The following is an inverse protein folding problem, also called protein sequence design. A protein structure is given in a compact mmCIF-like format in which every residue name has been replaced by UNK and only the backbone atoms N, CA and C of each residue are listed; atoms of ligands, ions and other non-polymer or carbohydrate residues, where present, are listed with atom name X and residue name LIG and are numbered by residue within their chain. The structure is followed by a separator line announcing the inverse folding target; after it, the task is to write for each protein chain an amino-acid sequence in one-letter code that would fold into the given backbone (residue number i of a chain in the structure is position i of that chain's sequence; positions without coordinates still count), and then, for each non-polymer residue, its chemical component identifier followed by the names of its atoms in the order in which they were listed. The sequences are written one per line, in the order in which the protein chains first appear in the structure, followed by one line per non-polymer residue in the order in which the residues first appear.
data_IF_810269336039
#
_entry.id   IF_810269336039
#
_cell.length_a   1.000
_cell.length_b   1.000
_cell.length_c   1.000
_cell.angle_alpha   90.00
_cell.angle_beta   90.00
_cell.angle_gamma   90.00
#
_symmetry.space_group_name_H-M   'P 1'
#
loop_
_entity.id
_entity.type
_entity.pdbx_description
1 polymer ?
#
# COMPACT_ATOMS: atom_id res chain seq x y z
N UNK A 1 26.92 -12.88 11.07
CA UNK A 1 25.57 -12.48 10.93
C UNK A 1 25.42 -11.07 10.99
N UNK A 2 24.93 -10.53 9.82
CA UNK A 2 24.24 -9.00 9.87
C UNK A 2 23.68 -8.76 10.96
N UNK A 3 23.97 -7.94 12.14
CA UNK A 3 23.00 -7.35 13.10
C UNK A 3 22.27 -6.66 12.62
N UNK A 4 20.46 -7.56 12.81
CA UNK A 4 19.14 -6.70 12.42
C UNK A 4 19.06 -5.09 13.52
N UNK A 5 19.08 -4.24 12.60
CA UNK A 5 19.20 -3.20 13.03
C UNK A 5 17.83 -2.54 13.58
N UNK A 6 17.15 -1.89 14.09
CA UNK A 6 15.54 -1.68 14.61
C UNK A 6 15.39 -0.49 13.04
N UNK A 7 16.06 0.11 12.36
CA UNK A 7 16.06 0.29 11.31
C UNK A 7 15.51 -0.80 9.90
N UNK A 8 16.04 -1.93 10.33
CA UNK A 8 15.68 -3.33 9.06
C UNK A 8 14.33 -3.50 9.30
N UNK A 9 14.08 -3.60 10.84
CA UNK A 9 12.52 -3.76 11.12
C UNK A 9 11.37 -3.29 10.83
N UNK A 10 11.99 -1.76 10.69
CA UNK A 10 10.77 -0.81 10.52
C UNK A 10 10.90 -0.63 9.04
N UNK A 11 12.11 -1.18 8.21
CA UNK A 11 11.84 -1.37 6.71
C UNK A 11 10.82 -2.55 6.33
N UNK A 12 11.53 -3.49 6.59
CA UNK A 12 10.64 -4.63 6.30
C UNK A 12 9.13 -4.72 7.18
N UNK A 13 8.72 -3.90 7.67
CA UNK A 13 7.88 -3.90 8.31
C UNK A 13 6.35 -2.39 6.70
N UNK A 14 7.71 -1.38 6.73
CA UNK A 14 6.78 -0.78 5.59
C UNK A 14 7.05 -1.44 4.36
N UNK A 15 8.01 -2.26 4.05
CA UNK A 15 7.89 -3.38 2.73
C UNK A 15 6.55 -4.61 2.65
N UNK A 16 6.20 -5.06 3.81
CA UNK A 16 5.00 -5.98 4.16
C UNK A 16 3.71 -5.01 4.22
N UNK A 17 3.67 -3.83 4.59
CA UNK A 17 2.73 -2.43 4.43
C UNK A 17 2.36 -2.64 2.58
N UNK A 18 3.18 -2.01 2.26
CA UNK A 18 3.16 -1.92 0.27
C UNK A 18 2.82 -3.00 -0.27
N UNK A 19 2.94 -4.44 0.07
CA UNK A 19 2.26 -5.49 -0.55
C UNK A 19 1.08 -5.97 -0.20
N UNK A 20 0.84 -5.77 1.35
CA UNK A 20 -0.38 -5.85 1.80
C UNK A 20 -1.62 -4.72 0.86
N UNK A 21 -1.11 -3.30 0.53
CA UNK A 21 -1.83 -2.78 0.13
C UNK A 21 -2.01 -2.50 -1.50
N UNK A 22 -0.61 -3.17 -2.02
CA UNK A 22 -0.54 -3.97 -3.42
C UNK A 22 -2.04 -5.04 -3.65
N UNK A 23 -2.02 -5.94 -2.68
CA UNK A 23 -3.16 -7.10 -3.13
C UNK A 23 -4.64 -6.64 -2.52
N UNK A 24 -4.82 -5.20 -1.41
CA UNK A 24 -6.00 -5.02 -1.69
C UNK A 24 -6.17 -4.14 -2.68
N UNK A 25 -5.53 -3.31 -3.52
CA UNK A 25 -6.21 -2.34 -4.53
C UNK A 25 -6.42 -3.65 -5.68
N UNK A 26 -5.38 -4.83 -5.50
CA UNK A 26 -5.79 -5.33 -6.63
C UNK A 26 -6.98 -6.42 -6.52
N UNK A 27 -7.48 -6.56 -5.32
CA UNK A 27 -8.28 -7.51 -4.98
C UNK A 27 -9.78 -6.48 -5.55
N UNK A 28 -9.58 -5.17 -4.61
CA UNK A 28 -10.54 -3.85 -5.32
C UNK A 28 -10.97 -3.88 -6.38
N UNK A 29 -9.70 -3.77 -7.55
CA UNK A 29 -9.82 -3.48 -9.01
C UNK A 29 -10.38 -4.85 -9.66
N UNK A 30 -10.71 -5.88 -8.98
CA UNK A 30 -11.31 -7.28 -9.39
C UNK A 30 -13.24 -7.40 -9.22
N UNK A 31 -13.64 -6.70 -7.43
CA UNK A 31 -14.73 -6.69 -7.18
C UNK A 31 -15.50 -5.51 -7.47
N UNK A 32 -14.90 -4.21 -7.92
CA UNK A 32 -15.65 -2.83 -8.41
C UNK A 32 -16.31 -3.12 -9.60
N UNK A 33 -17.79 -2.89 -9.51
CA UNK A 33 -18.08 -3.10 -11.00
C UNK A 33 -17.41 -1.65 -12.12
N UNK A 34 -17.69 -0.77 -11.69
CA UNK A 34 -16.96 0.47 -12.58
C UNK A 34 -15.68 0.21 -13.29
N UNK A 35 -15.54 0.41 -14.66
CA UNK A 35 -14.02 0.19 -15.32
C UNK A 35 -13.31 0.96 -15.25
N UNK A 36 -13.59 2.32 -15.31
CA UNK A 36 -13.23 3.61 -14.96
C UNK A 36 -12.31 3.48 -13.33
N UNK A 37 -12.89 2.80 -12.57
CA UNK A 37 -12.63 2.35 -11.39
C UNK A 37 -11.57 1.72 -10.65
N UNK A 38 -12.11 0.71 -11.27
CA UNK A 38 -11.00 -0.47 -11.85
C UNK A 38 -9.56 -0.48 -11.98
N UNK A 39 -9.38 0.39 -13.13
CA UNK A 39 -8.38 0.89 -14.14
C UNK A 39 -7.70 2.22 -12.89
N UNK A 40 -8.12 2.83 -12.01
CA UNK A 40 -7.48 3.77 -11.07
C UNK A 40 -7.16 2.54 -9.84
N UNK A 41 -7.68 1.84 -9.41
CA UNK A 41 -7.05 0.83 -8.35
C UNK A 41 -6.03 0.00 -9.12
N UNK A 42 -6.09 -0.27 -10.55
CA UNK A 42 -4.85 -1.31 -10.48
C UNK A 42 -3.68 -0.23 -11.09
N UNK A 43 -3.89 1.33 -11.20
CA UNK A 43 -2.65 2.36 -11.37
C UNK A 43 -2.41 2.68 -9.53
N UNK A 44 -3.32 2.31 -8.59
CA UNK A 44 -2.60 2.61 -7.10
C UNK A 44 -1.65 1.61 -6.75
N UNK A 45 -2.56 0.00 -7.01
CA UNK A 45 -1.65 -1.34 -6.97
C UNK A 45 -0.21 -1.45 -7.59
N UNK A 46 0.09 -0.65 -8.25
CA UNK A 46 1.50 -0.08 -9.34
C UNK A 46 2.11 0.73 -8.60
N UNK A 47 1.55 1.88 -7.97
CA UNK A 47 2.50 2.68 -7.12
C UNK A 47 2.59 1.79 -5.54
N UNK A 48 1.76 1.22 -5.35
CA UNK A 48 2.30 0.66 -4.09
C UNK A 48 3.75 -0.80 -4.51
N UNK A 49 3.84 -1.05 -5.32
CA UNK A 49 4.87 -1.78 -5.96
C UNK A 49 6.07 -1.16 -5.70
N UNK A 50 5.98 0.59 -6.40
CA UNK A 50 7.20 1.11 -6.73
C UNK A 50 7.38 2.00 -5.62
N UNK A 51 6.55 1.96 -4.41
CA UNK A 51 7.24 1.83 -3.12
C UNK A 51 7.59 0.81 -2.30
N UNK A 52 7.07 0.24 -2.32
CA UNK A 52 7.88 -1.20 -2.01
C UNK A 52 9.29 -1.27 -2.68
N UNK A 53 9.66 -1.36 -3.87
CA UNK A 53 10.76 -1.44 -4.68
C UNK A 53 12.00 -0.12 -3.89
N UNK A 54 11.39 0.81 -3.83
CA UNK A 54 11.85 1.86 -3.19
C UNK A 54 12.42 1.95 -1.98
N UNK A 55 12.06 1.35 -0.89
CA UNK A 55 12.10 0.74 0.55
C UNK A 55 13.05 -0.29 0.06
N UNK A 56 12.91 -1.64 -0.36
CA UNK A 56 13.76 -2.22 -0.83
C UNK A 56 15.41 -1.94 -1.23
N UNK A 57 15.46 -0.99 -1.96
CA UNK A 57 16.66 -0.49 -1.94
C UNK A 57 17.40 0.39 -1.24
N UNK A 58 16.36 1.09 0.12
CA UNK A 58 17.00 1.64 1.03
C UNK A 58 17.97 0.36 2.01
N UNK A 59 16.93 -1.03 2.47
CA UNK A 59 17.48 -1.90 3.12
C UNK A 59 18.67 -2.61 2.16
N UNK A 60 19.14 -2.85 1.13
CA UNK A 60 19.99 -3.27 0.33
C UNK A 60 21.18 -2.36 1.15
N UNK A 61 21.15 -0.82 0.64
CA UNK A 61 21.95 0.22 0.77
C UNK A 61 22.79 -0.19 2.39
N UNK A 62 22.09 -0.53 3.41
CA UNK A 62 22.22 -0.96 4.94
C UNK A 62 23.37 -2.15 4.95
N UNK A 63 23.62 -2.73 3.51
CA UNK A 63 24.24 -4.26 3.57
C UNK A 63 23.65 -5.62 3.95
N UNK A 64 22.01 -5.34 4.11
CA UNK A 64 21.34 -6.30 4.32
C UNK A 64 20.72 -7.08 3.44
N UNK A 65 20.64 -8.66 3.07
CA UNK A 65 19.99 -8.31 2.23
C UNK A 65 18.89 -9.04 2.57
N UNK A 66 17.67 -8.50 1.90
CA UNK A 66 16.23 -9.16 2.15
C UNK A 66 15.86 -10.71 1.87
N UNK A 67 14.94 -11.60 2.30
CA UNK A 67 14.96 -12.83 2.29
C UNK A 67 14.21 -12.56 0.87
N UNK A 68 14.76 -13.79 -0.24
CA UNK A 68 14.00 -13.95 -1.47
C UNK A 68 12.74 -14.24 -1.09
N UNK A 69 11.86 -13.51 -1.27
CA UNK A 69 10.23 -13.37 -1.54
C UNK A 69 10.49 -14.94 -2.23
N UNK A 70 10.49 -16.15 -1.49
CA UNK A 70 9.69 -17.51 -1.92
C UNK A 70 8.33 -17.55 -2.61
N UNK A 71 8.10 -16.79 -3.40
CA UNK A 71 7.16 -17.47 -4.60
C UNK A 71 7.11 -16.89 -5.82
N UNK A 72 6.75 -17.36 -6.73
CA UNK A 72 6.75 -17.42 -8.18
C UNK A 72 5.77 -16.48 -8.55
N UNK A 73 5.50 -15.13 -9.67
CA UNK A 73 5.02 -13.97 -9.81
C UNK A 73 3.65 -13.80 -10.35
N UNK A 74 3.49 -15.49 -10.46
CA UNK A 74 1.80 -15.04 -11.34
C UNK A 74 1.18 -16.57 -10.29
N UNK A 75 1.65 -17.33 -9.57
CA UNK A 75 0.67 -18.40 -9.49
C UNK A 75 -0.16 -17.88 -7.73
N UNK A 76 0.69 -17.05 -7.09
CA UNK A 76 0.01 -16.85 -5.88
C UNK A 76 -0.52 -15.45 -5.23
N UNK A 77 -0.97 -14.42 -6.71
CA UNK A 77 -1.66 -13.46 -6.36
C UNK A 77 -2.96 -13.46 -6.35
N UNK A 78 -3.40 -14.99 -6.92
CA UNK A 78 -4.74 -15.09 -6.70
C UNK A 78 -4.62 -15.36 -5.17
N UNK A 79 -4.38 -16.04 -4.42
CA UNK A 79 -4.47 -16.59 -3.40
C UNK A 79 -4.08 -15.70 -2.01
N UNK A 80 -3.49 -14.87 -2.66
CA UNK A 80 -3.34 -13.30 -1.73
C UNK A 80 -3.79 -12.02 -1.01
N UNK A 81 -4.87 -12.28 -2.82
CA UNK A 81 -5.71 -11.64 -2.95
C UNK A 81 -7.04 -12.20 -2.40
N UNK A 82 -7.44 -13.24 -2.73
CA UNK A 82 -8.87 -14.05 -2.22
C UNK A 82 -9.24 -13.43 -0.45
N UNK A 83 -8.38 -13.27 0.12
CA UNK A 83 -8.76 -12.80 1.46
C UNK A 83 -9.52 -11.82 1.21
N UNK A 84 -8.74 -10.51 0.79
CA UNK A 84 -9.54 -9.43 0.61
C UNK A 84 -10.55 -9.31 -0.24
N UNK A 85 -10.38 -9.95 -1.67
CA UNK A 85 -11.89 -10.03 -2.45
C UNK A 85 -13.29 -10.55 -1.46
N UNK A 86 -13.07 -11.82 -1.00
CA UNK A 86 -13.80 -12.68 0.03
C UNK A 86 -14.62 -11.61 0.59
N UNK A 87 -13.87 -10.31 1.26
CA UNK A 87 -14.22 -9.83 2.69
C UNK A 87 -14.87 -8.75 2.24
N UNK A 88 -14.25 -8.44 0.84
CA UNK A 88 -15.09 -7.17 -0.21
C UNK A 88 -16.53 -7.46 -0.95
N UNK A 89 -16.52 -8.92 -1.03
CA UNK A 89 -17.95 -8.75 -1.99
C UNK A 89 -19.09 -9.34 -1.29
N UNK A 90 -19.24 -8.72 -0.59
CA UNK A 90 -20.84 -8.37 0.33
C UNK A 90 -20.55 -6.72 0.90
N UNK A 91 -19.44 -6.56 1.09
CA UNK A 91 -19.71 -4.60 0.95
C UNK A 91 -20.46 -3.47 -0.09
N UNK A 92 -20.82 -2.54 0.30
CA UNK A 92 -21.96 -1.57 -0.92
C UNK A 92 -20.28 -1.23 -1.45
N UNK A 93 -20.44 -0.32 -2.52
CA UNK A 93 -19.06 0.44 -3.43
C UNK A 93 -19.14 1.86 -2.30
N UNK A 94 -20.12 2.28 -1.73
CA UNK A 94 -19.77 3.14 0.07
C UNK A 94 -18.67 2.76 0.83
N UNK A 95 -18.92 1.81 0.68
CA UNK A 95 -18.39 1.16 2.44
C UNK A 95 -17.35 0.92 1.79
N UNK A 96 -16.85 0.46 0.69
CA UNK A 96 -16.00 -0.19 -0.29
C UNK A 96 -14.47 1.38 0.12
N UNK A 97 -15.20 2.39 -0.40
CA UNK A 97 -14.65 3.61 -0.71
C UNK A 97 -14.14 4.15 0.98
N UNK A 98 -14.78 3.97 1.98
CA UNK A 98 -14.63 4.52 3.03
C UNK A 98 -13.36 3.78 3.44
N UNK A 99 -13.30 2.38 3.52
CA UNK A 99 -12.62 1.67 3.85
C UNK A 99 -11.14 1.61 3.28
N UNK A 100 -11.10 2.13 1.90
CA UNK A 100 -10.03 2.54 1.32
C UNK A 100 -9.34 3.92 1.80
N UNK A 101 -10.49 4.61 2.26
CA UNK A 101 -9.86 6.11 2.73
C UNK A 101 -9.36 5.79 3.82
N UNK A 102 -9.98 4.89 4.94
CA UNK A 102 -9.21 4.49 6.34
C UNK A 102 -7.77 3.86 6.16
N UNK A 103 -7.86 3.15 5.04
CA UNK A 103 -6.58 2.65 4.55
C UNK A 103 -5.05 3.25 4.35
N UNK A 104 -5.61 4.49 3.70
CA UNK A 104 -4.82 5.63 3.46
C UNK A 104 -4.23 6.10 4.60
N UNK A 105 -5.16 6.94 5.54
CA UNK A 105 -4.97 7.15 6.72
C UNK A 105 -4.09 6.85 7.29
N UNK A 106 -4.55 5.51 7.52
CA UNK A 106 -3.46 4.90 8.16
C UNK A 106 -1.81 4.32 8.06
N UNK A 107 -1.77 4.53 6.61
CA UNK A 107 -0.71 4.19 5.97
C UNK A 107 0.13 5.06 6.16
N UNK A 108 -0.48 6.93 5.55
CA UNK A 108 -0.13 8.09 5.66
C UNK A 108 0.28 7.94 7.40
N UNK A 109 -0.44 7.52 8.30
CA UNK A 109 0.01 7.74 9.82
C UNK A 109 1.35 6.93 10.28
N UNK A 110 1.05 5.87 9.46
CA UNK A 110 2.94 5.04 9.88
C UNK A 110 3.49 5.52 9.32
N UNK A 111 3.63 6.20 7.80
CA UNK A 111 4.68 6.42 7.52
C UNK A 111 5.39 7.96 8.09
N UNK A 112 4.39 8.72 8.50
CA UNK A 112 4.93 9.76 9.24
C UNK A 112 5.26 9.49 10.34
N UNK A 113 5.02 8.79 11.23
CA UNK A 113 5.19 7.97 12.97
C UNK A 113 6.59 7.55 12.22
N UNK A 114 7.13 6.31 10.95
CA UNK A 114 8.13 5.97 10.59
C UNK A 114 9.11 7.34 10.29
N UNK A 115 9.00 8.09 9.77
CA UNK A 115 10.24 9.32 9.31
C UNK A 115 10.12 10.10 10.36
N UNK A 116 9.45 10.21 11.87
CA UNK A 116 9.54 10.76 12.73
C UNK A 116 10.86 9.59 13.78
N UNK A 117 10.99 8.79 13.19
CA UNK A 117 12.18 7.57 13.99
C UNK A 117 13.14 7.34 13.28
N UNK A 118 13.12 7.86 12.36
CA UNK A 118 14.36 7.74 11.30
C UNK A 118 15.62 8.38 11.54
N UNK A 119 16.59 7.92 11.81
CA UNK A 119 17.95 8.56 11.79
C UNK A 119 18.66 8.71 10.68
N UNK A 120 18.22 8.22 9.48
CA UNK A 120 18.84 8.74 8.35
C UNK A 120 18.17 9.38 7.43
N UNK A 121 18.45 10.82 7.16
CA UNK A 121 17.80 11.70 6.24
C UNK A 121 17.06 11.11 4.75
N UNK A 122 18.05 10.56 4.27
CA UNK A 122 17.51 9.91 2.85
C UNK A 122 16.22 8.65 3.63
N UNK A 123 16.78 7.98 4.11
CA UNK A 123 15.17 7.01 4.87
C UNK A 123 14.00 8.16 5.24
N UNK A 124 14.54 8.83 5.91
CA UNK A 124 13.60 9.35 6.14
C UNK A 124 12.67 10.88 4.79
N UNK A 125 13.53 11.16 4.21
CA UNK A 125 13.05 12.05 2.64
C UNK A 125 12.00 10.47 1.82
N UNK A 126 12.39 9.37 1.66
CA UNK A 126 11.60 7.86 1.44
C UNK A 126 10.22 8.18 2.19
N UNK A 127 10.15 8.13 3.53
CA UNK A 127 8.86 7.97 4.15
C UNK A 127 8.23 8.69 3.93
N UNK A 128 8.46 10.42 3.84
CA UNK A 128 7.71 11.58 4.00
C UNK A 128 7.45 11.45 2.20
N UNK A 129 8.18 11.23 1.30
CA UNK A 129 7.81 11.33 -0.18
C UNK A 129 6.23 10.01 -0.23
N UNK A 130 6.45 8.98 0.17
CA UNK A 130 5.77 7.77 0.42
C UNK A 130 4.36 8.53 1.17
N UNK A 131 4.40 9.20 2.39
CA UNK A 131 3.65 9.82 3.27
C UNK A 131 2.77 10.43 2.12
N UNK A 132 3.23 11.52 1.70
CA UNK A 132 2.62 12.39 0.41
C UNK A 132 1.87 11.88 -0.71
N UNK A 133 2.45 10.53 -0.92
CA UNK A 133 1.33 9.32 -2.14
C UNK A 133 -0.11 9.22 -1.25
N UNK A 134 0.23 8.48 -0.34
CA UNK A 134 -1.04 8.17 0.21
C UNK A 134 -2.29 8.80 0.50
N UNK A 135 -1.76 10.19 0.95
CA UNK A 135 -2.54 11.58 1.39
C UNK A 135 -3.01 11.68 -0.20
N UNK A 136 -2.37 11.61 -1.51
CA UNK A 136 -2.87 12.18 -2.81
C UNK A 136 -4.08 10.62 -3.09
N UNK A 137 -3.78 9.96 -2.52
CA UNK A 137 -4.52 8.49 -2.67
C UNK A 137 -5.76 8.38 -2.08
N UNK A 138 -5.76 8.92 -0.85
CA UNK A 138 -7.07 9.31 0.13
C UNK A 138 -7.57 10.28 -0.33
N UNK A 139 -7.25 11.50 -1.02
CA UNK A 139 -8.08 12.45 -1.65
C UNK A 139 -8.34 12.36 -2.64
N UNK A 140 -8.03 11.43 -3.59
CA UNK A 140 -9.27 10.56 -4.92
C UNK A 140 -9.90 10.19 -4.10
N UNK A 141 -10.18 9.03 -3.33
CA UNK A 141 -11.33 8.36 -2.82
C UNK A 141 -12.06 9.06 -1.90
N UNK A 142 -11.90 10.16 -1.22
CA UNK A 142 -12.58 11.31 -0.68
C UNK A 142 -13.60 12.04 -1.66
N UNK A 143 -12.74 12.01 -3.10
CA UNK A 143 -14.06 13.16 -4.14
C UNK A 143 -14.59 11.85 -4.69
N UNK A 144 -14.28 10.78 -5.05
CA UNK A 144 -15.27 9.59 -5.38
C UNK A 144 -16.68 9.27 -4.62
N UNK A 145 -16.17 9.52 -3.25
CA UNK A 145 -17.11 9.07 -2.24
C UNK A 145 -17.85 10.29 -2.07
N UNK A 146 -17.74 11.78 -2.68
CA UNK A 146 -18.55 12.67 -2.45
C UNK A 146 -18.95 12.57 -3.77
N UNK A 147 -18.69 12.29 -4.71
CA UNK A 147 -19.41 12.50 -5.55
C UNK A 147 -20.59 11.86 -5.77
N UNK A 148 -20.21 9.88 -5.14
CA UNK A 148 -21.14 8.86 -4.96
C UNK A 148 -22.14 10.04 -4.28
N UNK A 149 -21.88 10.44 -2.74
CA UNK A 149 -22.76 10.89 -2.11
C UNK A 149 -24.10 11.68 -2.86
N UNK A 150 -23.46 12.76 -3.93
CA UNK A 150 -24.09 13.61 -4.35
C UNK A 150 -24.94 13.28 -5.40
N UNK A 151 -24.93 11.86 -5.72
CA UNK A 151 -25.59 11.33 -7.10
C UNK A 151 -26.98 11.15 -6.44
N UNK A 152 -26.90 10.02 -5.34
CA UNK A 152 -27.66 8.90 -4.48
C UNK A 152 -29.08 10.16 -3.76
#
# INVERSE_FOLDING_TARGET
MAEITPDSEVLEFAISRELEAHHFYMALAKVVGDPAMSKVLDEFAKEELEHKAKLELEVLKTGQVLPAEKDSPALSIDKDIKPYADSLIDMDYKDILLLAIKKEEASFRTYISLAAQAADEEYKDILLAIAEEEVKHKYRFEIEYDLLMKKG
#
